data_IF_745483969154
#
_entry.id   IF_745483969154
#
_cell.length_a   1.000
_cell.length_b   1.000
_cell.length_c   1.000
_cell.angle_alpha   90.00
_cell.angle_beta   90.00
_cell.angle_gamma   90.00
#
_symmetry.space_group_name_H-M   'P 1'
#
loop_
_entity.id
_entity.type
_entity.pdbx_description
1 polymer ?
#
# COMPACT_ATOMS: atom_id res chain seq x y z
N UNK A 1 -42.04 22.16 -11.57
CA UNK A 1 -41.41 22.31 -10.78
C UNK A 1 -39.96 21.26 -11.15
N UNK A 2 -38.77 21.92 -10.92
CA UNK A 2 -37.52 21.39 -11.04
C UNK A 2 -36.87 20.47 -9.91
N UNK A 3 -36.78 19.36 -10.89
CA UNK A 3 -35.92 18.13 -9.94
C UNK A 3 -34.81 18.64 -9.85
N UNK A 4 -34.18 19.62 -8.43
CA UNK A 4 -32.85 20.05 -8.40
C UNK A 4 -31.86 18.63 -8.09
N UNK A 5 -31.44 18.37 -9.34
CA UNK A 5 -30.41 16.85 -9.69
C UNK A 5 -29.51 17.01 -8.15
N UNK A 6 -29.53 16.37 -7.43
CA UNK A 6 -28.77 15.82 -6.10
C UNK A 6 -27.58 15.66 -6.63
N UNK A 7 -26.44 16.44 -6.17
CA UNK A 7 -25.16 16.34 -7.26
C UNK A 7 -24.36 15.15 -5.94
N UNK A 8 -23.93 13.99 -7.05
CA UNK A 8 -22.94 12.79 -6.30
C UNK A 8 -22.03 13.36 -5.67
N UNK A 9 -21.90 12.99 -4.30
CA UNK A 9 -20.90 13.16 -3.48
C UNK A 9 -19.51 12.38 -4.49
N UNK A 10 -18.26 13.07 -4.86
CA UNK A 10 -17.00 12.72 -5.06
C UNK A 10 -16.45 11.37 -4.35
N UNK A 11 -16.18 10.30 -4.86
CA UNK A 11 -16.01 9.15 -4.17
C UNK A 11 -14.60 8.66 -4.42
N UNK A 12 -13.70 8.92 -3.45
CA UNK A 12 -12.40 8.35 -3.72
C UNK A 12 -12.10 6.22 -2.92
N UNK A 13 -11.62 5.81 -3.72
CA UNK A 13 -10.46 4.64 -2.67
C UNK A 13 -9.03 4.94 -2.43
N UNK A 14 -9.02 4.27 -0.93
CA UNK A 14 -7.90 4.12 -0.54
C UNK A 14 -7.60 2.51 -0.73
N UNK A 15 -6.00 2.22 -0.49
CA UNK A 15 -5.79 0.95 -0.60
C UNK A 15 -3.90 0.73 -0.18
N UNK A 16 -3.38 -0.31 0.32
CA UNK A 16 -2.34 -0.09 0.88
C UNK A 16 -1.79 -1.49 0.00
N UNK A 17 -0.81 -1.51 -0.69
CA UNK A 17 -0.25 -2.73 -1.37
C UNK A 17 1.40 -2.86 -0.92
N UNK A 18 1.76 -4.14 -1.25
CA UNK A 18 3.38 -4.19 -1.07
C UNK A 18 3.66 -4.54 0.33
N UNK A 19 4.37 -4.95 0.98
CA UNK A 19 5.06 -4.74 2.12
C UNK A 19 4.79 -3.75 3.53
N UNK A 20 3.69 -3.91 4.38
CA UNK A 20 3.82 -2.86 5.38
C UNK A 20 4.59 -2.31 5.94
N UNK A 21 4.54 -1.09 6.66
CA UNK A 21 5.49 0.24 7.12
C UNK A 21 5.27 0.89 8.36
N UNK A 22 5.92 1.27 9.16
CA UNK A 22 5.43 2.21 9.85
C UNK A 22 4.80 3.66 9.18
N UNK A 23 3.53 4.64 9.54
CA UNK A 23 2.94 5.45 9.02
C UNK A 23 2.08 4.95 8.26
N UNK A 24 1.36 3.88 7.75
CA UNK A 24 0.48 3.74 6.83
C UNK A 24 -0.76 4.09 7.13
N UNK A 25 -1.19 3.71 8.55
CA UNK A 25 -2.18 4.17 9.86
C UNK A 25 -2.95 5.48 9.60
N UNK A 26 -1.61 6.16 9.60
CA UNK A 26 -1.47 7.82 10.30
C UNK A 26 -2.24 8.38 8.53
N UNK A 27 -1.52 7.69 7.60
CA UNK A 27 -1.76 8.27 6.18
C UNK A 27 -3.16 7.81 5.91
N UNK A 28 -3.87 7.10 6.52
CA UNK A 28 -4.91 6.33 6.02
C UNK A 28 -6.35 7.49 6.88
N UNK A 29 -5.98 7.83 7.83
CA UNK A 29 -6.56 8.80 8.92
C UNK A 29 -6.79 10.45 8.21
N UNK A 30 -5.39 10.08 7.81
CA UNK A 30 -5.08 12.10 7.77
C UNK A 30 -5.84 12.18 6.24
N UNK A 31 -6.18 11.28 5.52
CA UNK A 31 -6.95 10.81 4.25
C UNK A 31 -8.63 10.78 3.79
N UNK A 32 -8.56 10.20 5.35
CA UNK A 32 -10.14 10.23 5.73
C UNK A 32 -10.51 11.39 6.67
N UNK A 33 -9.95 11.59 7.55
CA UNK A 33 -10.46 13.24 7.83
C UNK A 33 -10.27 14.19 6.98
N UNK A 34 -9.43 14.35 5.77
CA UNK A 34 -9.19 15.12 5.06
C UNK A 34 -10.41 15.46 4.35
N UNK A 35 -10.69 14.03 3.33
CA UNK A 35 -11.90 13.42 2.83
C UNK A 35 -13.45 14.52 3.10
N UNK A 36 -13.28 13.44 4.48
CA UNK A 36 -14.66 14.19 5.16
C UNK A 36 -15.01 15.38 5.18
N UNK A 37 -13.69 16.30 5.75
CA UNK A 37 -14.14 17.86 5.45
C UNK A 37 -14.22 18.62 4.31
N UNK A 38 -14.03 17.76 2.86
CA UNK A 38 -14.66 18.37 1.72
C UNK A 38 -15.67 17.65 1.08
N UNK A 39 -16.68 16.82 2.10
CA UNK A 39 -17.56 15.71 1.64
C UNK A 39 -17.07 14.82 0.70
N UNK A 40 -16.54 14.21 0.63
CA UNK A 40 -15.88 13.32 -0.12
C UNK A 40 -15.79 11.89 0.53
N UNK A 41 -16.50 11.12 -0.08
CA UNK A 41 -16.99 9.62 0.16
C UNK A 41 -15.35 8.79 0.45
N UNK A 42 -14.90 8.38 1.06
CA UNK A 42 -13.57 7.27 1.23
C UNK A 42 -14.09 5.88 1.05
N UNK A 43 -13.84 4.94 0.06
CA UNK A 43 -13.78 3.49 -0.03
C UNK A 43 -12.66 2.74 0.15
N UNK A 44 -12.35 2.03 1.79
CA UNK A 44 -10.94 1.48 1.76
C UNK A 44 -10.80 -0.03 1.14
N UNK A 45 -10.32 -0.22 -0.02
CA UNK A 45 -9.98 -1.61 -0.66
C UNK A 45 -9.05 -2.16 0.31
N UNK A 46 -9.82 -3.27 1.15
CA UNK A 46 -9.23 -4.24 1.88
C UNK A 46 -7.98 -4.95 1.14
N UNK A 47 -7.02 -5.79 1.93
CA UNK A 47 -5.78 -6.65 0.94
C UNK A 47 -5.62 -6.30 -0.72
N UNK A 48 -5.23 -4.66 -0.32
CA UNK A 48 -4.73 -4.16 -1.74
C UNK A 48 -5.68 -4.12 -2.66
N UNK A 49 -4.78 -4.21 -4.07
CA UNK A 49 -4.95 -4.97 -5.00
C UNK A 49 -5.89 -6.34 -5.25
N UNK A 50 -5.84 -7.29 -4.69
CA UNK A 50 -6.31 -8.26 -4.20
C UNK A 50 -7.76 -8.09 -3.99
N UNK A 51 -8.05 -6.99 -3.36
CA UNK A 51 -9.61 -7.09 -2.78
C UNK A 51 -10.16 -6.73 -4.17
N UNK A 52 -9.49 -5.55 -4.59
CA UNK A 52 -10.36 -4.98 -5.91
C UNK A 52 -10.37 -6.20 -7.14
N UNK A 53 -9.81 -7.42 -7.22
CA UNK A 53 -9.99 -8.32 -8.37
C UNK A 53 -11.04 -9.51 -7.77
N UNK A 54 -10.64 -9.83 -6.84
CA UNK A 54 -11.96 -10.44 -5.53
C UNK A 54 -13.48 -9.62 -5.45
N UNK A 55 -13.24 -8.85 -5.52
CA UNK A 55 -14.95 -8.01 -5.20
C UNK A 55 -15.89 -8.53 -6.62
N UNK A 56 -16.90 -8.79 -6.36
CA UNK A 56 -18.02 -9.53 -6.77
C UNK A 56 -19.01 -8.51 -6.78
N UNK A 57 -20.09 -8.46 -7.60
CA UNK A 57 -20.83 -7.33 -8.05
C UNK A 57 -21.82 -8.63 -7.35
N UNK A 58 -22.76 -7.76 -6.76
CA UNK A 58 -24.48 -8.60 -6.36
C UNK A 58 -24.14 -9.69 -5.19
N UNK A 59 -22.62 -9.80 -4.59
CA UNK A 59 -22.50 -10.50 -3.56
C UNK A 59 -21.95 -9.87 -2.62
N UNK A 60 -22.89 -9.65 -1.16
CA UNK A 60 -22.64 -9.22 0.01
C UNK A 60 -21.99 -8.98 0.87
N UNK A 61 -21.35 -10.40 0.46
CA UNK A 61 -20.11 -10.78 1.43
C UNK A 61 -18.74 -10.84 0.48
N UNK A 62 -18.76 -10.90 -0.42
CA UNK A 62 -17.41 -10.45 -1.25
C UNK A 62 -17.38 -8.84 -0.86
N UNK A 63 -18.89 -8.16 -1.07
CA UNK A 63 -18.39 -6.59 -0.14
C UNK A 63 -17.91 -6.20 0.90
N UNK A 64 -18.09 -7.31 2.31
CA UNK A 64 -17.81 -6.77 3.48
C UNK A 64 -16.11 -7.29 3.27
N UNK A 65 -15.72 -7.78 2.53
CA UNK A 65 -14.35 -8.53 2.64
C UNK A 65 -13.49 -7.98 1.75
N UNK A 66 -13.91 -7.29 0.64
CA UNK A 66 -13.13 -6.78 -0.05
C UNK A 66 -13.04 -5.19 -0.18
N UNK A 67 -14.41 -4.31 0.34
CA UNK A 67 -14.44 -2.82 0.38
C UNK A 67 -15.06 -2.54 1.68
N UNK A 68 -14.58 -1.38 2.21
CA UNK A 68 -15.23 -1.11 3.49
C UNK A 68 -15.24 0.52 3.41
N UNK A 69 -16.72 1.39 3.66
CA UNK A 69 -16.44 2.43 3.67
C UNK A 69 -15.75 3.32 5.04
N UNK A 70 -15.09 4.54 4.36
CA UNK A 70 -14.19 4.85 5.84
C UNK A 70 -14.71 6.31 6.35
N UNK A 71 -15.47 6.35 7.59
CA UNK A 71 -16.12 7.45 8.43
C UNK A 71 -14.49 8.28 9.15
N UNK A 72 -14.60 8.99 9.81
CA UNK A 72 -13.71 9.55 10.89
C UNK A 72 -13.73 8.77 12.09
N UNK A 73 -14.91 8.35 12.61
CA UNK A 73 -14.71 7.25 14.11
C UNK A 73 -14.17 6.10 13.32
N UNK A 74 -14.32 5.23 12.32
CA UNK A 74 -13.90 4.22 11.86
C UNK A 74 -12.42 3.83 11.97
N UNK A 75 -11.96 5.09 11.30
CA UNK A 75 -10.26 5.22 11.64
C UNK A 75 -9.70 6.10 12.79
N UNK A 76 -10.27 6.38 13.81
CA UNK A 76 -9.92 7.27 14.55
C UNK A 76 -9.10 6.33 16.11
N UNK A 77 -8.87 5.66 15.61
CA UNK A 77 -7.69 5.07 16.46
C UNK A 77 -6.42 4.15 16.11
N UNK A 78 -6.98 3.86 14.51
CA UNK A 78 -5.70 2.92 13.70
C UNK A 78 -4.38 3.83 13.84
N UNK A 79 -3.97 4.68 14.39
CA UNK A 79 -3.32 5.66 13.75
C UNK A 79 -2.15 5.24 15.14
N UNK A 80 -2.75 4.70 16.27
CA UNK A 80 -2.00 3.93 17.41
C UNK A 80 -0.97 2.51 17.64
N UNK A 81 -1.43 2.01 15.77
CA UNK A 81 -1.20 0.95 15.53
C UNK A 81 0.06 0.43 14.74
N UNK A 82 0.91 -0.10 14.40
CA UNK A 82 1.69 -0.26 13.37
C UNK A 82 0.75 -1.38 11.71
N UNK A 83 1.95 -1.33 11.03
CA UNK A 83 0.83 -2.02 9.93
C UNK A 83 -0.46 -1.23 9.44
N UNK A 84 -1.06 -1.94 8.47
CA UNK A 84 -1.88 -1.21 7.81
C UNK A 84 -3.42 -1.99 8.34
N UNK A 85 -4.61 -0.96 8.52
CA UNK A 85 -5.87 -1.67 8.84
C UNK A 85 -7.18 -1.76 7.41
N UNK A 86 -5.81 -1.29 6.35
CA UNK A 86 -7.40 -2.42 5.01
C UNK A 86 -6.30 -3.55 4.59
N UNK A 87 -5.35 -4.22 5.40
CA UNK A 87 -4.47 -5.01 4.89
C UNK A 87 -3.76 -5.11 3.65
N UNK A 88 -2.96 -5.68 3.36
CA UNK A 88 -2.15 -5.86 2.01
C UNK A 88 -1.93 -7.08 0.99
N UNK A 89 -1.53 -6.66 0.41
CA UNK A 89 -1.52 -7.87 -0.36
C UNK A 89 -0.07 -7.89 -1.76
N UNK A 90 0.57 -8.57 -2.56
CA UNK A 90 1.22 -8.28 -3.37
C UNK A 90 1.03 -8.67 -4.93
N UNK A 91 -0.47 -8.56 -4.93
CA UNK A 91 -1.16 -8.60 -6.16
C UNK A 91 -1.04 -7.86 -7.58
N UNK A 92 -0.08 -8.10 -8.25
CA UNK A 92 -0.69 -7.03 -9.18
C UNK A 92 -1.27 -7.70 -10.64
N UNK A 93 -2.69 -6.82 -10.94
CA UNK A 93 -3.50 -7.07 -11.29
C UNK A 93 -3.31 -7.28 -12.97
N UNK A 94 -2.18 -6.29 -13.26
CA UNK A 94 -1.39 -6.43 -14.72
C UNK A 94 -0.91 -7.53 -15.03
N UNK A 95 -0.53 -8.62 -14.13
CA UNK A 95 0.56 -9.55 -14.33
C UNK A 95 0.13 -10.69 -13.14
N UNK A 96 -1.19 -11.37 -13.18
CA UNK A 96 -1.42 -12.34 -12.16
C UNK A 96 -1.35 -13.66 -12.95
N UNK A 97 -0.63 -14.07 -11.52
CA UNK A 97 -0.26 -15.87 -11.73
C UNK A 97 -1.39 -16.79 -11.56
N UNK A 98 -1.59 -17.96 -12.37
CA UNK A 98 -2.47 -18.97 -12.27
C UNK A 98 -2.76 -19.39 -10.82
N UNK A 99 -1.64 -19.54 -10.03
CA UNK A 99 -1.93 -19.63 -8.78
C UNK A 99 -2.43 -19.41 -7.77
N UNK A 100 -2.08 -17.67 -7.95
CA UNK A 100 -2.75 -16.65 -6.97
C UNK A 100 -3.76 -16.33 -7.74
N UNK A 101 -4.36 -16.28 -8.58
CA UNK A 101 -5.43 -16.00 -9.09
C UNK A 101 -6.44 -16.56 -7.88
N UNK A 102 -7.90 -15.71 -7.85
CA UNK A 102 -8.95 -16.36 -7.21
C UNK A 102 -9.31 -17.80 -7.91
N UNK A 103 -10.57 -18.41 -7.32
CA UNK A 103 -10.83 -19.62 -7.74
C UNK A 103 -11.44 -19.68 -8.72
N UNK A 104 -12.51 -18.42 -9.12
CA UNK A 104 -13.42 -18.09 -9.75
C UNK A 104 -13.04 -17.41 -10.75
N UNK A 105 -11.46 -16.90 -11.32
CA UNK A 105 -10.50 -16.53 -12.14
C UNK A 105 -9.75 -17.28 -12.67
N UNK A 106 -9.56 -18.94 -12.14
CA UNK A 106 -8.54 -19.51 -12.86
C UNK A 106 -9.30 -19.91 -14.28
N UNK A 107 -10.84 -20.33 -14.17
CA UNK A 107 -11.06 -20.44 -15.42
C UNK A 107 -10.73 -19.62 -16.60
N UNK A 108 -10.58 -18.21 -16.56
CA UNK A 108 -9.71 -17.31 -17.71
C UNK A 108 -8.91 -17.94 -17.65
N UNK A 109 -7.98 -18.56 -17.27
CA UNK A 109 -6.74 -18.53 -17.92
C UNK A 109 -6.62 -19.63 -18.91
N UNK A 110 -6.51 -19.47 -20.10
CA UNK A 110 -5.88 -20.52 -21.09
C UNK A 110 -5.03 -22.01 -20.54
N UNK A 111 -4.57 -22.70 -21.39
CA UNK A 111 -3.80 -24.23 -20.83
C UNK A 111 -2.49 -23.63 -20.35
N UNK A 112 -2.42 -22.61 -21.55
CA UNK A 112 -0.58 -22.23 -22.29
C UNK A 112 -0.38 -21.06 -21.40
N UNK A 113 -1.49 -20.35 -20.68
CA UNK A 113 -1.48 -18.89 -20.32
C UNK A 113 -0.79 -19.05 -18.50
N UNK A 114 0.64 -18.96 -18.04
CA UNK A 114 1.02 -18.47 -16.61
C UNK A 114 0.35 -17.57 -16.21
N UNK A 115 0.53 -16.18 -16.62
CA UNK A 115 -0.25 -14.98 -15.96
C UNK A 115 -1.02 -14.74 -17.08
N UNK A 116 -1.71 -13.39 -16.32
CA UNK A 116 -2.95 -13.03 -17.24
C UNK A 116 -3.49 -11.39 -16.34
N UNK A 117 -3.62 -10.88 -17.25
CA UNK A 117 -3.88 -9.45 -17.35
C UNK A 117 -5.50 -9.02 -16.66
N UNK A 118 -5.77 -8.76 -15.56
CA UNK A 118 -6.75 -8.40 -15.29
C UNK A 118 -7.28 -6.90 -15.00
N UNK A 119 -6.27 -5.72 -15.84
CA UNK A 119 -6.74 -4.54 -15.70
C UNK A 119 -8.21 -4.19 -16.11
N UNK A 120 -8.98 -4.74 -17.16
CA UNK A 120 -10.24 -4.39 -17.20
C UNK A 120 -11.11 -4.63 -16.49
N UNK A 121 -11.45 -5.55 -15.58
CA UNK A 121 -11.74 -6.42 -14.19
C UNK A 121 -11.51 -5.02 -13.44
N UNK A 122 -10.22 -5.09 -12.72
CA UNK A 122 -10.20 -3.70 -12.24
C UNK A 122 -11.45 -2.40 -12.55
N UNK A 123 -11.23 -2.04 -13.68
CA UNK A 123 -11.47 -0.67 -13.96
C UNK A 123 -13.07 -0.81 -14.00
N UNK A 124 -13.82 -2.36 -14.31
CA UNK A 124 -15.08 -2.36 -14.04
C UNK A 124 -15.72 -2.56 -12.81
N UNK A 125 -14.87 -3.02 -11.52
CA UNK A 125 -15.06 -2.95 -10.21
C UNK A 125 -15.08 -1.25 -9.73
N UNK A 126 -13.95 -0.69 -10.49
CA UNK A 126 -14.16 0.70 -9.68
C UNK A 126 -15.06 1.49 -9.89
N UNK A 127 -16.09 1.27 -11.61
CA UNK A 127 -17.01 2.22 -12.19
C UNK A 127 -18.25 1.54 -11.62
N UNK A 128 -18.15 0.07 -10.65
CA UNK A 128 -19.70 -0.40 -9.93
C UNK A 128 -19.53 0.13 -8.72
N UNK A 129 -18.22 0.10 -8.30
CA UNK A 129 -18.47 0.79 -6.99
C UNK A 129 -18.54 2.35 -6.53
N UNK A 130 -18.64 2.83 -8.33
CA UNK A 130 -18.68 4.18 -7.98
C UNK A 130 -17.20 5.63 -7.75
N UNK A 131 -16.50 5.15 -8.35
CA UNK A 131 -14.69 5.13 -7.66
C UNK A 131 -14.48 6.30 -8.64
N UNK A 132 -14.34 7.91 -8.09
CA UNK A 132 -13.91 8.56 -9.28
C UNK A 132 -12.58 9.44 -9.19
N UNK A 133 -12.04 8.43 -8.16
CA UNK A 133 -10.35 8.12 -8.00
C UNK A 133 -9.85 7.57 -7.16
N UNK A 134 -8.64 6.98 -7.19
CA UNK A 134 -7.78 5.84 -6.57
C UNK A 134 -6.68 6.44 -5.85
N UNK A 135 -6.44 6.02 -4.52
CA UNK A 135 -5.04 6.53 -3.79
C UNK A 135 -4.58 5.33 -3.49
N UNK A 136 -3.98 4.88 -4.52
CA UNK A 136 -2.87 3.83 -3.75
C UNK A 136 -1.68 3.75 -3.11
N UNK A 137 -1.48 3.63 -1.81
CA UNK A 137 -0.28 3.82 -1.00
C UNK A 137 0.35 2.45 -1.22
N UNK A 138 1.87 2.52 -1.79
CA UNK A 138 2.55 1.24 -2.36
C UNK A 138 4.42 1.65 -2.52
N UNK A 139 4.76 0.50 -2.85
CA UNK A 139 5.82 0.82 -3.43
C UNK A 139 6.13 0.37 -4.96
N UNK A 140 7.09 0.17 -4.62
CA UNK A 140 7.16 0.35 -6.77
C UNK A 140 6.37 -0.98 -7.19
N UNK A 141 6.18 -2.11 -7.00
CA UNK A 141 4.44 -3.17 -7.91
C UNK A 141 3.52 -2.28 -7.58
N UNK A 142 3.33 -1.84 -6.65
CA UNK A 142 1.71 -0.78 -6.40
C UNK A 142 1.74 0.11 -7.01
N UNK A 143 2.76 0.83 -7.03
CA UNK A 143 2.60 1.93 -8.13
C UNK A 143 2.43 2.33 -9.49
N UNK A 144 3.85 0.84 -9.74
CA UNK A 144 3.43 0.81 -11.07
C UNK A 144 2.63 -0.19 -11.68
N UNK A 145 1.31 -0.50 -10.93
CA UNK A 145 0.21 -0.88 -11.52
C UNK A 145 -0.94 0.40 -11.52
N UNK A 146 -0.93 1.38 -10.34
CA UNK A 146 -1.34 2.63 -10.40
C UNK A 146 -1.15 4.12 -11.73
N UNK A 147 0.44 3.25 -12.35
CA UNK A 147 0.66 4.23 -13.32
C UNK A 147 0.11 3.37 -14.46
N UNK A 148 -0.10 2.10 -14.36
CA UNK A 148 -1.12 1.44 -15.83
C UNK A 148 -2.42 1.76 -15.63
N UNK A 149 -2.94 2.50 -14.51
CA UNK A 149 -4.35 2.77 -14.59
C UNK A 149 -4.51 4.16 -14.97
N UNK A 150 -3.36 4.43 -15.20
CA UNK A 150 -3.06 6.31 -15.50
C UNK A 150 -3.24 6.18 -16.92
N UNK A 151 -2.52 5.54 -17.00
CA UNK A 151 -2.50 5.27 -19.08
C UNK A 151 -3.61 4.71 -19.56
N UNK A 152 -4.21 3.92 -18.99
CA UNK A 152 -5.74 3.77 -19.19
C UNK A 152 -6.75 5.01 -18.64
N UNK A 153 -6.88 6.07 -18.21
CA UNK A 153 -7.22 7.20 -18.19
C UNK A 153 -7.99 7.52 -17.18
N UNK A 154 -7.67 6.40 -15.75
CA UNK A 154 -8.71 6.44 -14.41
C UNK A 154 -7.23 7.45 -13.73
N UNK A 155 -7.96 8.18 -12.91
CA UNK A 155 -7.66 9.17 -12.17
C UNK A 155 -6.87 8.57 -10.94
N UNK A 156 -5.60 8.97 -10.91
CA UNK A 156 -4.62 8.12 -9.46
C UNK A 156 -3.29 9.49 -8.76
N UNK A 157 -3.96 9.50 -7.33
CA UNK A 157 -2.83 9.94 -6.57
C UNK A 157 -2.03 8.71 -5.60
N UNK A 158 -0.92 8.79 -6.37
CA UNK A 158 0.12 8.00 -5.69
C UNK A 158 0.58 8.53 -4.17
N UNK A 159 0.72 7.61 -3.47
CA UNK A 159 1.25 7.92 -1.87
C UNK A 159 2.89 6.81 -1.97
N UNK A 160 3.76 6.98 -2.11
CA UNK A 160 4.95 6.31 -2.31
C UNK A 160 5.34 5.92 -0.66
N UNK A 161 5.80 4.65 -0.34
CA UNK A 161 5.39 3.93 0.76
C UNK A 161 6.30 2.41 0.21
N UNK A 162 7.60 3.00 0.89
CA UNK A 162 8.57 1.62 1.15
C UNK A 162 9.55 2.11 2.61
N UNK A 163 9.84 0.95 3.25
CA UNK A 163 11.14 1.13 3.86
C UNK A 163 12.42 1.24 3.42
N UNK A 164 12.73 0.59 2.50
CA UNK A 164 13.95 0.53 1.76
C UNK A 164 14.42 2.29 0.91
N UNK A 165 13.43 3.46 0.32
CA UNK A 165 13.39 4.53 -0.08
C UNK A 165 13.52 4.45 -1.49
N UNK A 166 13.43 3.23 -2.21
CA UNK A 166 13.57 3.16 -3.13
C UNK A 166 12.50 3.84 -4.79
N UNK A 167 11.48 4.87 -4.33
CA UNK A 167 10.48 4.83 -5.17
C UNK A 167 11.27 6.50 -5.45
N UNK A 168 10.90 6.42 -6.82
CA UNK A 168 11.88 7.68 -7.72
C UNK A 168 10.96 8.86 -7.64
N UNK A 169 11.09 10.39 -7.57
CA UNK A 169 10.41 11.34 -7.38
C UNK A 169 10.49 11.79 -5.55
N UNK A 170 10.45 11.01 -4.71
CA UNK A 170 10.39 11.59 -3.29
C UNK A 170 11.94 11.40 -2.82
N UNK A 171 12.28 12.17 -1.68
CA UNK A 171 13.52 12.36 -1.41
C UNK A 171 12.99 11.23 0.08
N UNK A 172 11.99 11.40 0.58
CA UNK A 172 11.46 10.28 1.53
C UNK A 172 10.64 9.56 1.42
N UNK A 173 10.10 8.40 1.54
CA UNK A 173 8.75 7.41 1.40
C UNK A 173 8.63 7.05 2.75
N UNK A 174 7.02 7.24 3.17
CA UNK A 174 6.64 6.58 4.04
C UNK A 174 6.83 5.10 4.81
N UNK A 175 7.34 5.31 5.82
CA UNK A 175 8.18 4.10 6.50
C UNK A 175 9.65 3.71 6.75
N UNK A 176 10.23 4.85 5.60
CA UNK A 176 11.96 5.01 5.47
C UNK A 176 12.59 5.24 6.75
N UNK A 177 11.83 6.32 7.43
CA UNK A 177 12.91 7.02 8.67
C UNK A 177 12.71 6.45 9.57
N UNK A 178 11.36 5.84 10.26
CA UNK A 178 11.15 5.10 11.23
C UNK A 178 11.91 3.23 11.00
N UNK A 179 12.06 3.23 9.55
CA UNK A 179 13.01 1.87 9.91
C UNK A 179 14.44 1.86 9.77
N UNK A 180 15.08 3.34 9.75
CA UNK A 180 16.40 3.55 10.02
C UNK A 180 16.05 4.20 11.57
N UNK A 181 15.18 4.61 11.94
CA UNK A 181 15.24 4.79 13.80
C UNK A 181 15.61 3.68 14.58
N UNK A 182 15.04 2.62 13.76
CA UNK A 182 15.02 0.95 14.51
C UNK A 182 16.10 0.54 14.14
N UNK A 183 16.70 0.26 12.93
CA UNK A 183 17.86 0.24 12.70
C UNK A 183 18.98 0.73 13.96
N UNK A 184 19.02 2.18 14.03
CA UNK A 184 20.00 2.67 14.52
C UNK A 184 19.95 1.72 16.48
N UNK A 185 18.82 2.05 16.74
CA UNK A 185 18.41 1.10 18.01
C UNK A 185 19.10 -0.05 18.35
N UNK A 186 18.95 -0.65 17.21
CA UNK A 186 19.25 -1.59 17.11
C UNK A 186 20.37 -2.24 17.31
N UNK A 187 21.32 -1.48 16.42
CA UNK A 187 22.51 -1.34 16.93
C UNK A 187 23.14 -0.79 17.70
N UNK A 188 22.72 0.27 18.49
CA UNK A 188 23.12 0.74 19.72
C UNK A 188 22.85 -0.52 20.66
N UNK A 189 21.80 -1.00 20.79
CA UNK A 189 21.64 -2.26 21.75
C UNK A 189 22.56 -3.15 21.76
N UNK A 190 23.12 -3.67 20.55
CA UNK A 190 24.24 -5.15 20.26
C UNK A 190 25.69 -4.24 20.57
N UNK A 191 26.03 -2.71 20.79
CA UNK A 191 26.91 -2.75 20.65
C UNK A 191 27.92 -2.51 21.72
N UNK A 192 26.96 -2.28 23.45
CA UNK A 192 27.82 -2.73 24.14
C UNK A 192 28.08 -4.34 24.47
N UNK A 193 27.29 -5.50 24.66
CA UNK A 193 28.27 -6.11 24.43
C UNK A 193 28.99 -7.20 23.31
N UNK A 194 28.67 -6.26 22.17
CA UNK A 194 29.79 -6.51 21.24
C UNK A 194 31.30 -5.97 21.80
N UNK A 195 31.55 -4.82 21.98
CA UNK A 195 31.87 -4.39 22.26
C UNK A 195 33.23 -5.07 23.67
N UNK A 196 32.24 -5.33 24.83
CA UNK A 196 33.11 -5.63 26.03
C UNK A 196 33.76 -7.21 25.79
N UNK A 197 33.09 -8.18 25.09
CA UNK A 197 33.87 -9.44 24.25
C UNK A 197 34.95 -9.28 23.12
N UNK A 198 35.66 -7.90 22.89
CA UNK A 198 36.37 -7.88 21.78
C UNK A 198 35.76 -8.17 20.39
N UNK A 199 34.50 -8.51 20.01
CA UNK A 199 33.73 -8.87 18.93
C UNK A 199 33.32 -8.47 17.74
N UNK A 200 33.22 -8.85 16.25
CA UNK A 200 32.94 -7.90 15.45
C UNK A 200 31.52 -8.33 15.19
N UNK A 201 30.37 -7.60 15.13
CA UNK A 201 29.35 -7.71 14.52
C UNK A 201 29.12 -7.27 13.09
N UNK A 202 28.26 -7.81 12.39
CA UNK A 202 27.57 -7.84 11.27
C UNK A 202 26.14 -8.02 11.24
N UNK A 203 25.59 -6.91 11.08
CA UNK A 203 24.11 -6.39 11.38
C UNK A 203 23.39 -6.57 9.78
N UNK A 204 22.74 -7.36 9.07
CA UNK A 204 22.09 -7.60 8.08
C UNK A 204 20.71 -6.46 8.41
N UNK A 205 20.28 -5.05 7.46
CA UNK A 205 19.12 -4.63 7.63
C UNK A 205 18.43 -4.79 6.05
N UNK A 206 17.69 -4.57 6.02
CA UNK A 206 16.45 -4.57 4.76
C UNK A 206 16.46 -3.44 3.99
N UNK A 207 16.47 -3.60 3.04
CA UNK A 207 16.41 -2.17 1.78
C UNK A 207 16.68 -3.08 0.17
N UNK A 208 16.42 -4.18 0.15
CA UNK A 208 16.18 -5.28 -0.70
C UNK A 208 17.36 -4.60 -1.67
N UNK A 209 17.09 -4.03 -2.79
CA UNK A 209 18.16 -3.37 -3.87
C UNK A 209 18.39 -2.32 -4.15
N UNK A 210 18.36 -1.24 -2.73
CA UNK A 210 18.52 0.16 -2.31
C UNK A 210 19.69 -0.11 -1.14
N UNK A 211 20.84 0.49 -1.20
CA UNK A 211 21.25 0.85 0.15
C UNK A 211 21.23 1.77 1.25
N UNK A 212 20.25 2.53 0.80
CA UNK A 212 20.13 3.99 1.44
C UNK A 212 19.52 3.65 2.92
N UNK A 213 18.76 2.64 3.30
CA UNK A 213 18.86 2.26 4.46
C UNK A 213 20.09 2.01 5.45
N UNK A 214 20.91 0.92 4.81
CA UNK A 214 21.78 1.13 5.18
C UNK A 214 23.69 1.96 5.36
N UNK A 215 22.70 2.92 4.25
CA UNK A 215 23.77 4.22 4.49
C UNK A 215 23.59 4.74 5.68
N UNK A 216 22.35 5.22 5.73
CA UNK A 216 21.75 6.30 6.69
C UNK A 216 21.84 5.85 7.82
N UNK A 217 21.32 4.39 8.54
CA UNK A 217 21.76 3.72 9.07
C UNK A 217 22.90 3.40 9.99
N UNK A 218 24.30 3.57 8.99
CA UNK A 218 25.48 3.12 9.34
C UNK A 218 25.69 4.12 10.04
N UNK A 219 25.88 5.44 9.22
CA UNK A 219 26.22 6.61 9.47
C UNK A 219 25.97 6.92 10.57
N UNK A 220 24.41 7.33 10.99
CA UNK A 220 24.09 7.45 12.37
C UNK A 220 24.06 7.22 13.55
N UNK A 221 24.42 5.69 13.06
CA UNK A 221 24.89 4.98 14.11
C UNK A 221 26.38 4.62 14.55
N UNK A 222 26.97 5.37 13.72
CA UNK A 222 28.43 5.28 13.98
C UNK A 222 29.01 3.97 13.60
N UNK A 223 28.65 3.19 13.11
CA UNK A 223 29.27 1.75 12.49
C UNK A 223 30.62 2.27 11.79
N UNK A 224 31.96 1.33 11.99
CA UNK A 224 32.43 1.00 11.13
C UNK A 224 32.75 1.31 9.27
N UNK A 225 31.62 0.16 9.21
CA UNK A 225 31.68 0.39 7.60
C UNK A 225 30.58 -0.15 7.34
N UNK A 226 30.27 0.40 6.30
CA UNK A 226 28.15 0.29 5.33
C UNK A 226 28.42 -1.03 4.53
N UNK A 227 28.50 -1.87 3.76
CA UNK A 227 27.89 -2.31 2.69
C UNK A 227 26.43 -2.06 2.04
#
# INVERSE_FOLDING_TARGET
MNKTAVKRKKTIAILTGGGDVPGLNPCIKTLVYRAASEEIRVIGIRRGWAGLLEYREGETLSRKGCVQELHPPEVRTIDRSGGTYLHTSRTNPSAVRKREAPAFLKKAFKRKDEVKDFTPRVLKNLEHLGIDAIIPIGGDDTLSFADRLHRERFPVIAVPKTMDNDVFGTDFCIGFSTAVTRGVNMIHSLRTCTGSHERIAVIELFGRYCGETSLVSAYLAGVDRAI
#
